data_IF_756143356956
#
_entry.id   IF_756143356956
#
_cell.length_a   1.000
_cell.length_b   1.000
_cell.length_c   1.000
_cell.angle_alpha   90.00
_cell.angle_beta   90.00
_cell.angle_gamma   90.00
#
_symmetry.space_group_name_H-M   'P 1'
#
loop_
_entity.id
_entity.type
_entity.pdbx_description
1 polymer ?
#
# COMPACT_ATOMS: atom_id res chain seq x y z
N UNK A 1 -3.65 -16.06 24.08
CA UNK A 1 -4.27 -14.68 24.53
C UNK A 1 -5.81 -15.17 24.07
N UNK A 2 -6.72 -15.17 25.23
CA UNK A 2 -8.18 -15.40 25.46
C UNK A 2 -9.24 -13.85 24.80
N UNK A 3 -8.16 -13.09 24.75
CA UNK A 3 -9.06 -11.34 24.54
C UNK A 3 -9.89 -11.19 23.13
N UNK A 4 -10.54 -10.76 23.11
CA UNK A 4 -11.42 -9.71 21.64
C UNK A 4 -10.62 -8.64 21.18
N UNK A 5 -10.32 -9.18 20.01
CA UNK A 5 -9.23 -8.22 19.35
C UNK A 5 -10.10 -7.37 18.21
N UNK A 6 -10.10 -5.87 18.05
CA UNK A 6 -10.56 -5.39 17.25
C UNK A 6 -10.03 -4.80 16.17
N UNK A 7 -10.34 -5.26 15.01
CA UNK A 7 -9.06 -4.72 13.73
C UNK A 7 -9.86 -3.75 13.13
N UNK A 8 -9.44 -2.48 12.94
CA UNK A 8 -10.28 -0.89 12.09
C UNK A 8 -9.97 -0.67 10.96
N UNK A 9 -10.61 -1.57 9.60
CA UNK A 9 -10.31 -1.36 8.45
C UNK A 9 -9.78 -2.83 7.90
N UNK A 10 -11.24 -3.45 6.59
CA UNK A 10 -11.62 -4.74 6.05
C UNK A 10 -10.25 -4.13 4.73
N UNK A 11 -9.23 -3.34 4.90
CA UNK A 11 -8.19 -3.56 3.27
C UNK A 11 -7.31 -4.53 3.91
N UNK A 12 -6.26 -4.41 2.93
CA UNK A 12 -5.19 -5.69 2.76
C UNK A 12 -4.20 -5.89 4.17
N UNK A 13 -4.22 -4.74 4.88
CA UNK A 13 -3.55 -4.81 5.88
C UNK A 13 -3.97 -5.23 7.14
N UNK A 14 -5.57 -4.72 7.66
CA UNK A 14 -6.47 -5.71 8.25
C UNK A 14 -6.83 -6.72 8.23
N UNK A 15 -6.81 -7.47 6.75
CA UNK A 15 -7.63 -8.93 6.59
C UNK A 15 -6.50 -9.34 7.20
N UNK A 16 -4.96 -9.52 6.88
CA UNK A 16 -3.72 -9.98 6.90
C UNK A 16 -3.45 -10.20 8.73
N UNK A 17 -3.33 -9.41 9.00
CA UNK A 17 -3.78 -8.87 10.66
C UNK A 17 -4.85 -9.69 11.31
N UNK A 18 -6.24 -9.76 10.92
CA UNK A 18 -7.25 -10.71 11.01
C UNK A 18 -6.95 -12.14 10.78
N UNK A 19 -6.26 -12.39 9.51
CA UNK A 19 -5.96 -13.53 9.19
C UNK A 19 -4.76 -14.52 10.55
N UNK A 20 -3.76 -13.54 10.51
CA UNK A 20 -2.80 -13.88 11.53
C UNK A 20 -2.74 -13.74 13.12
N UNK A 21 -3.47 -13.08 13.23
CA UNK A 21 -3.95 -13.31 14.75
C UNK A 21 -4.87 -14.75 14.72
N UNK A 22 -6.22 -14.87 14.03
CA UNK A 22 -7.02 -15.98 14.19
C UNK A 22 -6.26 -17.43 13.85
N UNK A 23 -5.38 -17.52 13.39
CA UNK A 23 -4.47 -18.62 13.16
C UNK A 23 -3.78 -18.88 14.42
N UNK A 24 -3.47 -18.56 15.27
CA UNK A 24 -3.06 -17.88 16.18
C UNK A 24 -4.17 -18.19 17.56
N UNK A 25 -5.63 -18.76 17.60
CA UNK A 25 -6.36 -18.74 18.57
C UNK A 25 -7.14 -17.20 18.71
N UNK A 26 -6.84 -16.72 18.25
CA UNK A 26 -7.49 -15.18 18.76
C UNK A 26 -8.95 -14.87 18.63
N UNK A 27 -9.62 -14.35 19.24
CA UNK A 27 -11.07 -14.05 18.67
C UNK A 27 -10.86 -12.70 17.92
N UNK A 28 -10.94 -12.27 16.59
CA UNK A 28 -10.96 -11.15 15.92
C UNK A 28 -12.14 -10.64 15.29
N UNK A 29 -12.49 -9.41 15.41
CA UNK A 29 -13.59 -8.60 14.71
C UNK A 29 -13.07 -7.84 14.32
N UNK A 30 -13.63 -7.61 12.41
CA UNK A 30 -12.88 -6.69 11.59
C UNK A 30 -13.98 -5.33 11.25
N UNK A 31 -13.54 -4.30 11.97
CA UNK A 31 -14.42 -3.36 11.72
C UNK A 31 -14.16 -2.48 10.08
N UNK A 32 -14.80 -2.83 9.40
CA UNK A 32 -15.12 -2.19 7.82
C UNK A 32 -15.92 -1.32 7.51
N UNK A 33 -16.27 0.34 6.87
CA UNK A 33 -17.12 1.11 6.92
C UNK A 33 -17.44 0.97 5.44
N UNK A 34 -17.13 0.48 4.69
CA UNK A 34 -17.54 0.16 2.92
C UNK A 34 -18.52 -1.66 2.78
N UNK A 35 -19.20 -1.42 1.69
CA UNK A 35 -20.01 -2.83 1.70
C UNK A 35 -19.04 -3.83 1.07
N UNK A 36 -18.02 -4.11 1.12
CA UNK A 36 -16.83 -5.10 0.76
C UNK A 36 -15.87 -5.09 1.68
N UNK A 37 -15.13 -6.04 1.48
CA UNK A 37 -13.99 -6.56 1.94
C UNK A 37 -12.91 -6.32 1.22
N UNK A 38 -12.04 -5.51 1.22
CA UNK A 38 -10.82 -5.28 0.58
C UNK A 38 -11.19 -4.19 -0.74
N UNK A 39 -12.14 -3.44 -0.89
CA UNK A 39 -12.90 -2.84 -1.71
C UNK A 39 -12.31 -1.18 -1.85
N UNK A 40 -11.37 -0.70 -1.22
CA UNK A 40 -10.90 -0.03 -1.26
C UNK A 40 -9.58 0.15 -2.18
N UNK A 41 -7.80 1.06 -1.42
CA UNK A 41 -7.00 0.87 -2.18
C UNK A 41 -6.57 -0.38 -2.27
N UNK A 42 -6.60 -1.42 -1.52
CA UNK A 42 -6.83 -2.50 -2.06
C UNK A 42 -6.82 -3.26 -2.93
N UNK A 43 -8.10 -3.81 -3.34
CA UNK A 43 -8.96 -3.96 -5.03
C UNK A 43 -8.45 -3.05 -5.92
N UNK A 44 -7.34 -2.32 -5.90
CA UNK A 44 -7.18 -1.61 -7.10
C UNK A 44 -6.05 -1.46 -7.10
N UNK A 45 -4.95 -2.36 -6.38
CA UNK A 45 -3.56 -2.29 -6.15
C UNK A 45 -2.97 -3.03 -7.87
N UNK A 46 -1.59 -2.26 -8.18
CA UNK A 46 -1.36 -2.60 -9.76
C UNK A 46 -1.01 -4.31 -9.55
N UNK A 47 -0.91 -4.89 -8.03
CA UNK A 47 -1.19 -6.52 -8.11
C UNK A 47 0.33 -6.92 -8.08
N UNK A 48 1.20 -6.25 -8.20
CA UNK A 48 2.93 -6.05 -8.06
C UNK A 48 3.33 -7.19 -6.68
N UNK A 49 3.93 -7.99 -6.95
CA UNK A 49 4.55 -8.90 -5.28
C UNK A 49 5.80 -8.80 -5.68
N UNK A 50 6.49 -7.69 -5.79
CA UNK A 50 7.67 -7.65 -6.33
C UNK A 50 8.92 -6.62 -4.74
N UNK A 51 10.04 -7.28 -4.68
CA UNK A 51 10.89 -6.91 -4.42
C UNK A 51 11.87 -5.32 -4.59
N UNK A 52 11.68 -6.02 -6.32
CA UNK A 52 12.02 -4.39 -7.06
C UNK A 52 11.37 -3.01 -6.78
N UNK A 53 12.00 -2.30 -7.21
CA UNK A 53 11.51 -0.80 -6.79
C UNK A 53 11.08 -0.62 -5.04
N UNK A 54 11.89 -1.09 -4.29
CA UNK A 54 11.66 -0.62 -3.02
C UNK A 54 12.77 0.15 -2.42
N UNK A 55 12.47 1.59 -3.08
CA UNK A 55 12.54 3.08 -3.17
C UNK A 55 11.10 3.68 -2.01
N UNK A 56 12.10 4.33 -1.09
CA UNK A 56 11.33 5.07 -0.20
C UNK A 56 10.62 6.67 -1.14
N UNK A 57 9.32 6.65 -1.03
CA UNK A 57 9.12 7.97 -1.27
C UNK A 57 9.67 9.30 -1.50
N UNK A 58 10.25 9.10 0.31
CA UNK A 58 11.04 10.74 0.57
C UNK A 58 12.68 10.28 0.28
N UNK A 59 12.80 10.26 -1.09
CA UNK A 59 14.62 10.51 -1.56
C UNK A 59 14.88 11.64 -1.90
N UNK A 60 15.95 11.98 -2.05
CA UNK A 60 16.55 13.40 -2.80
C UNK A 60 16.51 13.64 -3.75
N UNK A 61 15.91 12.25 -4.50
CA UNK A 61 16.23 12.20 -6.12
C UNK A 61 14.23 12.15 -6.38
N UNK A 62 13.45 11.90 -5.75
CA UNK A 62 12.01 12.04 -5.28
C UNK A 62 11.62 13.88 -5.12
N UNK A 63 12.07 14.16 -4.04
CA UNK A 63 11.98 15.30 -3.81
C UNK A 63 12.32 16.34 -4.84
N UNK A 64 13.55 15.85 -5.48
CA UNK A 64 13.34 17.13 -6.25
C UNK A 64 12.95 16.56 -8.29
N UNK A 65 12.64 15.69 -7.89
CA UNK A 65 11.37 14.94 -9.46
C UNK A 65 9.81 15.75 -8.63
N UNK A 66 9.43 15.49 -6.99
CA UNK A 66 8.62 16.18 -6.69
C UNK A 66 8.14 17.70 -6.87
N UNK A 67 9.50 18.60 -6.42
CA UNK A 67 9.69 19.85 -7.05
C UNK A 67 9.25 20.32 -8.66
N UNK A 68 9.88 19.47 -9.23
CA UNK A 68 9.85 19.68 -10.59
C UNK A 68 8.26 19.43 -11.52
N UNK A 69 7.40 18.71 -11.17
CA UNK A 69 6.35 18.06 -11.74
C UNK A 69 5.16 18.37 -10.73
N UNK A 70 4.90 18.90 -9.51
CA UNK A 70 4.35 18.80 -8.67
C UNK A 70 2.70 19.68 -9.58
N UNK A 71 3.43 20.77 -10.30
CA UNK A 71 2.40 21.89 -10.85
C UNK A 71 1.59 20.97 -12.21
N UNK A 72 2.22 19.67 -12.76
CA UNK A 72 1.57 19.29 -13.95
C UNK A 72 0.65 18.18 -13.17
N UNK A 73 -0.28 18.60 -13.70
CA UNK A 73 -1.39 17.56 -13.85
C UNK A 73 -1.63 16.41 -14.98
N UNK A 74 -1.35 16.49 -15.54
CA UNK A 74 -0.78 15.40 -16.22
C UNK A 74 0.72 14.38 -16.08
N UNK A 75 1.29 14.82 -15.29
CA UNK A 75 2.54 14.32 -14.97
C UNK A 75 2.92 12.91 -13.85
N UNK A 76 3.18 12.03 -13.90
CA UNK A 76 3.33 11.06 -12.82
C UNK A 76 3.07 11.41 -11.41
N UNK A 77 3.74 12.67 -10.67
CA UNK A 77 3.29 13.30 -9.47
C UNK A 77 2.64 14.95 -9.80
N UNK A 78 1.73 14.97 -9.14
CA UNK A 78 1.03 15.66 -8.62
C UNK A 78 0.70 16.49 -7.38
N UNK A 79 0.73 17.55 -6.83
CA UNK A 79 0.66 18.13 -5.40
C UNK A 79 -0.48 19.46 -5.68
N UNK A 80 -1.63 18.86 -5.08
CA UNK A 80 -2.25 20.02 -4.76
C UNK A 80 -1.99 20.85 -3.58
N UNK A 81 -1.72 22.06 -3.74
CA UNK A 81 -1.51 23.00 -2.18
C UNK A 81 -2.72 23.62 -1.19
N UNK A 82 -2.52 22.80 -0.02
CA UNK A 82 -3.39 22.64 1.17
C UNK A 82 -2.41 22.99 2.05
N UNK A 83 -2.94 23.89 3.13
CA UNK A 83 -2.69 24.31 4.69
C UNK A 83 -2.22 23.08 4.91
N UNK A 84 -2.63 21.76 5.64
CA UNK A 84 -3.11 20.76 6.01
C UNK A 84 -2.04 19.83 5.70
N UNK A 85 -1.97 19.70 4.83
CA UNK A 85 -0.59 19.28 3.50
C UNK A 85 0.95 19.80 4.63
N UNK A 86 1.02 21.15 4.70
CA UNK A 86 2.37 22.06 5.09
C UNK A 86 3.12 20.79 6.82
N UNK A 87 2.53 20.62 7.24
CA UNK A 87 3.55 19.51 8.49
C UNK A 87 3.61 18.36 7.94
N UNK A 88 2.94 17.43 6.62
CA UNK A 88 3.19 16.36 6.45
C UNK A 88 4.64 16.84 5.65
N UNK A 89 4.56 17.27 4.56
CA UNK A 89 5.38 18.31 3.54
C UNK A 89 7.21 18.45 4.03
N UNK A 90 6.81 18.90 5.25
CA UNK A 90 8.07 19.33 6.14
C UNK A 90 8.92 18.09 6.57
N UNK A 91 7.88 16.90 6.95
CA UNK A 91 8.97 15.95 7.24
C UNK A 91 8.96 15.19 6.59
N UNK A 92 8.30 15.01 4.66
CA UNK A 92 8.70 14.64 3.79
C UNK A 92 10.41 15.03 3.61
N UNK A 93 10.34 16.56 3.49
CA UNK A 93 11.59 17.18 3.26
C UNK A 93 12.65 16.68 4.08
N UNK A 94 12.27 16.48 5.49
CA UNK A 94 13.21 16.31 6.57
C UNK A 94 13.60 14.53 6.34
N UNK A 95 12.72 14.13 5.94
CA UNK A 95 13.29 12.55 5.51
C UNK A 95 13.97 12.17 4.55
N UNK A 96 13.59 13.42 3.30
CA UNK A 96 14.37 12.62 1.96
C UNK A 96 15.90 13.43 1.54
N UNK A 97 16.87 12.56 3.24
CA UNK A 97 18.25 13.01 3.34
C UNK A 97 18.66 11.39 2.91
N UNK A 98 19.76 11.81 2.15
CA UNK A 98 20.66 10.51 1.63
C UNK A 98 21.02 9.36 2.66
N UNK A 99 21.39 9.72 4.11
CA UNK A 99 21.22 8.85 5.04
C UNK A 99 20.27 8.26 4.79
N UNK A 100 18.74 9.15 5.38
CA UNK A 100 17.90 7.97 6.00
C UNK A 100 16.90 7.72 4.74
N UNK A 101 17.24 7.98 3.68
CA UNK A 101 16.67 7.55 2.07
C UNK A 101 17.24 5.97 1.84
N UNK A 102 19.02 5.56 2.52
CA UNK A 102 19.00 4.70 2.37
C UNK A 102 18.87 3.41 3.46
N UNK A 103 18.54 3.87 4.83
CA UNK A 103 18.16 3.31 5.61
C UNK A 103 16.93 2.83 5.16
N UNK A 104 15.89 3.68 5.18
CA UNK A 104 14.01 3.70 4.05
C UNK A 104 14.29 2.41 3.16
N UNK A 105 15.21 2.36 2.10
CA UNK A 105 15.60 1.28 0.81
C UNK A 105 16.03 -0.10 1.72
N UNK A 106 16.83 0.32 2.62
CA UNK A 106 17.25 -1.11 2.87
C UNK A 106 16.08 -2.08 3.63
N UNK A 107 15.00 -1.37 4.77
CA UNK A 107 13.86 -1.89 5.24
C UNK A 107 12.89 -2.31 4.37
N UNK A 108 12.78 -1.63 3.52
CA UNK A 108 12.08 -1.90 2.45
C UNK A 108 12.16 -3.04 1.11
N UNK A 109 13.19 -3.01 1.28
CA UNK A 109 14.37 -4.48 0.47
C UNK A 109 13.72 -5.84 1.35
N UNK A 110 14.11 -6.07 2.68
CA UNK A 110 13.86 -6.77 3.68
C UNK A 110 12.42 -6.76 3.40
N UNK A 111 11.67 -5.96 3.84
CA UNK A 111 10.19 -6.10 4.10
C UNK A 111 9.47 -6.20 2.60
N UNK A 112 9.87 -6.06 1.52
CA UNK A 112 9.22 -6.90 -0.07
C UNK A 112 9.66 -8.37 -0.30
N UNK A 113 11.39 -8.46 -0.07
CA UNK A 113 11.81 -9.80 0.01
C UNK A 113 10.60 -10.81 1.20
N UNK A 114 10.45 -10.99 2.53
CA UNK A 114 10.05 -11.39 2.91
C UNK A 114 8.17 -11.69 2.68
N UNK A 115 7.88 -10.11 2.03
CA UNK A 115 6.56 -10.54 1.27
C UNK A 115 6.74 -10.87 0.51
N UNK A 116 7.31 -11.54 -0.23
CA UNK A 116 7.43 -12.32 -1.55
C UNK A 116 7.43 -13.83 -1.15
N UNK A 117 8.07 -13.96 -0.52
CA UNK A 117 8.62 -14.92 0.22
C UNK A 117 7.11 -15.53 1.24
N UNK A 118 6.68 -15.00 1.66
CA UNK A 118 5.15 -15.18 2.18
C UNK A 118 4.10 -15.43 1.42
N UNK A 119 3.96 -14.55 0.43
CA UNK A 119 3.06 -14.77 -0.77
C UNK A 119 3.38 -15.89 -1.22
N UNK A 120 4.81 -16.63 -1.39
CA UNK A 120 5.24 -18.25 -1.91
C UNK A 120 4.21 -19.07 -1.43
N UNK A 121 4.63 -18.95 0.46
CA UNK A 121 4.38 -19.80 1.26
C UNK A 121 2.79 -19.69 1.24
N UNK A 122 2.00 -18.88 1.12
CA UNK A 122 0.75 -19.08 1.58
C UNK A 122 -0.08 -19.39 0.38
N UNK A 123 0.65 -19.18 -0.78
CA UNK A 123 0.26 -20.43 -2.36
C UNK A 123 0.61 -21.99 -1.95
N UNK A 124 1.60 -21.83 -1.46
CA UNK A 124 2.11 -23.81 -1.13
C UNK A 124 1.22 -23.87 0.12
N UNK A 125 0.87 -23.63 0.90
CA UNK A 125 -0.26 -23.73 2.05
C UNK A 125 -1.53 -23.91 1.21
N UNK A 126 -2.06 -23.91 0.35
CA UNK A 126 -2.81 -23.81 -0.46
C UNK A 126 -3.83 -22.91 -0.41
N UNK A 127 -3.35 -21.66 -0.08
CA UNK A 127 -4.22 -20.59 -0.38
C UNK A 127 -4.88 -20.29 -1.64
N UNK A 128 -6.08 -20.30 -2.36
CA UNK A 128 -6.01 -19.93 -3.59
C UNK A 128 -5.66 -18.35 -4.04
N UNK A 129 -4.38 -17.49 -4.00
CA UNK A 129 -4.19 -16.11 -3.69
C UNK A 129 -4.14 -15.88 -5.03
N UNK A 130 -4.09 -16.48 -6.21
CA UNK A 130 -3.89 -16.22 -7.60
C UNK A 130 -2.67 -16.16 -8.15
N UNK A 131 -1.32 -16.19 -7.04
CA UNK A 131 -0.38 -15.93 -7.15
C UNK A 131 0.45 -15.95 -8.74
N UNK A 132 1.01 -15.40 -9.52
CA UNK A 132 2.19 -15.64 -10.36
C UNK A 132 3.40 -15.69 -10.50
N UNK A 133 3.98 -16.41 -10.84
CA UNK A 133 5.87 -16.42 -10.58
C UNK A 133 6.45 -16.48 -11.72
N UNK A 134 5.70 -15.48 -12.62
CA UNK A 134 6.56 -15.47 -14.32
C UNK A 134 7.40 -14.31 -14.33
N UNK A 135 7.63 -13.60 -13.28
CA UNK A 135 8.73 -12.39 -13.16
C UNK A 135 8.10 -11.33 -13.75
N UNK A 136 8.45 -9.94 -13.88
CA UNK A 136 8.13 -8.93 -14.58
C UNK A 136 8.83 -8.30 -15.75
N UNK A 137 8.72 -7.33 -16.52
CA UNK A 137 9.78 -6.27 -17.37
C UNK A 137 9.47 -5.14 -16.40
N UNK A 138 10.90 -4.10 -16.50
CA UNK A 138 10.97 -2.62 -16.42
C UNK A 138 11.01 -2.23 -18.35
N UNK A 139 10.13 -1.65 -18.49
CA UNK A 139 10.37 -0.74 -20.03
C UNK A 139 10.74 0.27 -20.16
N UNK A 140 12.31 0.94 -20.63
CA UNK A 140 12.44 2.22 -20.42
C UNK A 140 12.25 2.72 -22.36
N UNK A 141 11.78 4.04 -21.96
CA UNK A 141 11.50 4.80 -23.14
C UNK A 141 12.47 5.27 -23.83
N UNK A 142 13.73 5.53 -23.01
CA UNK A 142 14.45 7.02 -23.16
C UNK A 142 16.26 5.63 -22.68
N UNK A 143 16.93 6.71 -23.13
CA UNK A 143 18.59 6.37 -22.86
C UNK A 143 18.74 7.29 -21.32
N UNK A 144 17.74 7.61 -20.98
CA UNK A 144 18.23 8.05 -19.31
C UNK A 144 17.27 6.60 -18.50
N UNK A 145 16.51 6.25 -18.76
CA UNK A 145 15.68 5.24 -18.35
C UNK A 145 16.47 4.02 -18.15
N UNK A 146 17.42 3.46 -19.53
CA UNK A 146 17.94 2.84 -19.31
C UNK A 146 19.06 3.02 -18.38
N UNK A 147 20.03 4.33 -18.44
CA UNK A 147 20.81 4.31 -17.14
C UNK A 147 20.76 3.81 -16.17
N UNK A 148 19.66 4.35 -15.62
CA UNK A 148 18.97 4.23 -14.24
C UNK A 148 18.74 2.83 -14.02
N UNK A 149 18.31 2.34 -14.72
CA UNK A 149 17.77 0.79 -14.60
C UNK A 149 19.47 -0.39 -14.83
N UNK A 150 20.09 0.48 -15.34
CA UNK A 150 21.83 -0.32 -15.28
C UNK A 150 22.28 -0.24 -13.92
N UNK A 151 22.27 1.05 -13.44
CA UNK A 151 22.32 1.03 -11.79
C UNK A 151 21.56 0.45 -11.03
N UNK A 152 20.65 0.43 -11.14
CA UNK A 152 19.49 -0.92 -10.56
C UNK A 152 19.75 -2.08 -10.68
N UNK A 153 20.26 -2.27 -11.48
CA UNK A 153 20.47 -3.65 -11.87
C UNK A 153 21.83 -4.05 -11.20
N UNK A 154 23.10 -3.43 -11.19
CA UNK A 154 24.05 -3.25 -10.56
C UNK A 154 23.90 -3.55 -9.30
N UNK A 155 23.38 -2.69 -8.65
CA UNK A 155 23.01 -2.92 -7.17
C UNK A 155 21.96 -4.19 -7.13
N UNK A 156 21.12 -4.69 -7.37
CA UNK A 156 20.89 -5.97 -7.36
C UNK A 156 21.34 -7.24 -7.39
N UNK A 157 22.45 -7.39 -8.68
CA UNK A 157 23.45 -7.94 -8.73
C UNK A 157 24.83 -8.02 -7.68
N UNK A 158 24.81 -6.75 -6.71
CA UNK A 158 26.08 -7.05 -5.70
C UNK A 158 24.76 -7.83 -4.70
N UNK A 159 23.93 -7.88 -4.80
CA UNK A 159 22.98 -8.49 -3.49
C UNK A 159 22.77 -9.59 -3.90
N UNK A 160 23.38 -10.44 -5.16
CA UNK A 160 23.21 -12.19 -5.06
C UNK A 160 21.47 -11.73 -5.57
N UNK A 161 20.81 -10.80 -6.34
CA UNK A 161 19.66 -11.40 -7.21
C UNK A 161 19.78 -11.29 -8.03
N UNK A 162 18.52 -11.74 -8.63
CA UNK A 162 18.77 -12.35 -10.20
C UNK A 162 17.74 -11.38 -10.96
N UNK A 163 18.26 -10.58 -12.65
CA UNK A 163 17.58 -10.00 -13.28
C UNK A 163 18.99 -10.31 -14.42
N UNK A 164 18.08 -9.43 -15.45
CA UNK A 164 19.00 -9.12 -16.87
C UNK A 164 18.31 -8.26 -17.38
N UNK A 165 19.88 -7.23 -18.59
CA UNK A 165 18.77 -6.38 -19.03
C UNK A 165 18.98 -6.81 -20.38
N UNK A 166 17.77 -5.97 -21.15
CA UNK A 166 17.69 -6.82 -22.18
C UNK A 166 17.85 -5.51 -23.15
N UNK A 167 18.46 -5.73 -24.60
CA UNK A 167 18.37 -4.56 -25.49
C UNK A 167 16.88 -4.48 -25.98
N UNK A 168 16.74 -3.67 -27.33
CA UNK A 168 15.05 -3.67 -27.66
C UNK A 168 14.80 -4.82 -28.59
N UNK A 169 16.37 -5.36 -29.16
CA UNK A 169 15.56 -7.09 -29.56
C UNK A 169 15.13 -7.81 -28.56
N UNK A 170 16.19 -8.03 -27.91
CA UNK A 170 16.08 -9.21 -26.71
C UNK A 170 14.47 -8.96 -26.10
N UNK A 171 14.01 -7.98 -25.72
CA UNK A 171 13.12 -7.66 -25.18
C UNK A 171 11.44 -7.57 -26.01
N UNK A 172 11.76 -7.47 -27.14
CA UNK A 172 10.98 -7.85 -28.78
C UNK A 172 10.82 -9.48 -28.48
N UNK A 173 11.90 -9.98 -28.57
CA UNK A 173 11.45 -11.52 -28.48
C UNK A 173 11.05 -12.28 -26.80
N UNK A 174 11.68 -11.85 -25.83
CA UNK A 174 10.74 -11.46 -24.72
C UNK A 174 8.86 -11.51 -24.36
N UNK A 175 8.22 -10.32 -25.13
CA UNK A 175 7.55 -9.73 -25.48
C UNK A 175 7.20 -9.11 -26.30
N UNK A 176 6.22 -9.65 -27.28
CA UNK A 176 6.57 -9.41 -28.83
C UNK A 176 5.43 -7.98 -28.74
N UNK A 177 4.17 -7.77 -27.34
CA UNK A 177 3.15 -6.95 -27.40
C UNK A 177 4.06 -5.43 -27.38
N UNK A 178 5.08 -5.26 -26.92
CA UNK A 178 5.79 -4.39 -26.78
C UNK A 178 6.52 -3.08 -28.03
N UNK A 179 6.87 -1.88 -27.36
CA UNK A 179 6.99 -1.38 -28.83
C UNK A 179 8.42 -1.32 -28.99
N UNK A 180 8.31 -1.43 -30.29
CA UNK A 180 9.84 -1.49 -31.28
C UNK A 180 10.75 -0.32 -30.88
N UNK A 181 10.03 0.59 -30.58
CA UNK A 181 11.10 2.03 -30.16
C UNK A 181 11.67 2.48 -29.18
N UNK A 182 11.16 1.56 -27.74
CA UNK A 182 11.93 1.24 -26.64
C UNK A 182 13.39 0.88 -26.84
N UNK A 183 13.84 2.09 -25.94
CA UNK A 183 15.33 2.13 -25.79
C UNK A 183 16.14 0.54 -25.11
N UNK A 184 15.43 -0.75 -24.54
CA UNK A 184 15.67 -1.40 -24.20
C UNK A 184 14.65 -1.83 -22.64
N UNK A 185 15.03 -2.73 -21.94
CA UNK A 185 14.00 -3.17 -20.68
C UNK A 185 14.91 -3.82 -19.76
N UNK A 186 14.44 -4.08 -18.34
CA UNK A 186 14.93 -5.13 -17.87
C UNK A 186 14.67 -6.18 -17.16
N UNK A 187 14.50 -7.54 -17.03
CA UNK A 187 13.55 -8.48 -16.97
C UNK A 187 13.87 -8.95 -15.34
N UNK A 188 12.78 -8.94 -14.62
CA UNK A 188 13.39 -10.06 -13.14
C UNK A 188 12.45 -11.60 -12.96
N UNK A 189 12.74 -12.20 -12.97
CA UNK A 189 12.32 -13.88 -13.45
C UNK A 189 11.98 -14.13 -11.99
N UNK A 190 12.11 -13.63 -10.85
CA UNK A 190 12.35 -14.27 -9.39
C UNK A 190 11.16 -13.67 -8.95
N UNK A 191 10.09 -12.24 -9.65
CA UNK A 191 9.29 -11.74 -9.40
C UNK A 191 7.87 -12.24 -9.25
N UNK A 192 6.99 -11.74 -8.77
CA UNK A 192 5.60 -11.78 -8.96
C UNK A 192 4.62 -11.30 -9.15
N UNK A 193 3.29 -11.79 -9.20
CA UNK A 193 1.86 -10.66 -9.30
C UNK A 193 0.84 -11.70 -8.26
N UNK A 194 -0.08 -11.15 -8.51
CA UNK A 194 -1.60 -11.54 -8.34
C UNK A 194 -2.06 -10.37 -8.72
N UNK A 195 -3.74 -11.30 -8.95
CA UNK A 195 -5.13 -10.15 -8.60
C UNK A 195 -5.14 -10.03 -7.40
N UNK A 196 -4.93 -8.22 -7.20
CA UNK A 196 -5.12 -7.88 -5.66
C UNK A 196 -6.64 -8.45 -5.04
N UNK A 197 -7.73 -8.34 -5.71
CA UNK A 197 -9.04 -8.77 -5.43
C UNK A 197 -8.95 -10.12 -5.09
N UNK A 198 -8.18 -10.84 -5.72
CA UNK A 198 -8.44 -12.50 -5.60
C UNK A 198 -7.31 -12.82 -4.26
N UNK A 199 -6.63 -12.09 -4.34
CA UNK A 199 -5.78 -12.27 -2.88
C UNK A 199 -6.48 -11.61 -1.76
N UNK A 200 -6.86 -10.45 -1.99
CA UNK A 200 -7.72 -9.75 -0.75
C UNK A 200 -9.18 -10.88 -0.13
N UNK A 201 -9.60 -11.08 -0.85
CA UNK A 201 -10.96 -12.19 -0.65
C UNK A 201 -10.32 -13.53 -0.34
N UNK A 202 -9.15 -14.47 -1.02
CA UNK A 202 -8.53 -15.55 -0.33
C UNK A 202 -8.18 -15.33 1.15
N UNK A 203 -7.14 -14.29 0.91
CA UNK A 203 -7.29 -14.37 2.90
C UNK A 203 -8.19 -13.76 3.81
N UNK A 204 -9.21 -13.01 3.19
CA UNK A 204 -10.75 -12.47 3.95
C UNK A 204 -11.58 -14.39 4.08
N UNK A 205 -11.68 -15.16 3.02
CA UNK A 205 -11.93 -16.49 3.29
C UNK A 205 -11.66 -17.40 4.09
N UNK A 206 -10.10 -17.31 4.05
CA UNK A 206 -9.08 -18.37 5.16
C UNK A 206 -9.24 -17.65 6.85
N UNK A 207 -9.42 -16.31 6.72
CA UNK A 207 -9.84 -15.78 8.05
C UNK A 207 -10.80 -16.02 8.71
N UNK A 208 -11.93 -16.20 7.64
CA UNK A 208 -13.14 -16.40 8.58
C UNK A 208 -13.41 -17.86 8.76
N UNK A 209 -12.93 -18.88 7.85
CA UNK A 209 -12.68 -20.36 8.22
C UNK A 209 -11.93 -20.40 9.70
N UNK A 210 -11.53 -19.52 10.36
CA UNK A 210 -11.07 -19.08 11.20
C UNK A 210 -11.80 -18.67 12.59
N UNK A 211 -12.55 -18.54 11.80
CA UNK A 211 -13.39 -17.74 13.16
C UNK A 211 -13.85 -15.93 12.85
N UNK A 212 -12.72 -15.48 12.11
CA UNK A 212 -13.13 -14.11 12.30
C UNK A 212 -14.62 -13.42 11.98
N UNK A 213 -14.73 -12.59 12.36
CA UNK A 213 -15.84 -11.66 12.15
C UNK A 213 -15.74 -10.95 11.83
N UNK A 214 -16.69 -10.88 10.22
CA UNK A 214 -16.21 -9.37 9.35
C UNK A 214 -17.38 -8.23 9.38
N UNK A 215 -17.44 -7.56 10.11
CA UNK A 215 -18.43 -6.10 9.77
C UNK A 215 -18.74 -5.20 9.27
N UNK A 216 -19.20 -5.59 8.06
CA UNK A 216 -18.89 -4.47 7.25
C UNK A 216 -20.36 -3.14 7.37
N UNK A 217 -19.60 -1.97 6.59
CA UNK A 217 -21.12 -1.38 6.46
C UNK A 217 -21.04 -0.81 8.02
N UNK A 218 -19.87 -0.85 8.84
CA UNK A 218 -19.56 -0.21 10.32
C UNK A 218 -18.30 0.83 10.22
N UNK A 219 -18.73 1.99 10.06
CA UNK A 219 -17.49 3.50 10.30
C UNK A 219 -17.51 3.44 11.45
N UNK A 220 -15.93 3.37 12.17
CA UNK A 220 -15.27 3.88 13.35
C UNK A 220 -15.40 5.54 13.34
N UNK A 221 -16.33 5.94 14.11
CA UNK A 221 -16.31 7.19 14.71
C UNK A 221 -15.57 7.89 15.22
N UNK A 222 -15.00 7.34 16.41
CA UNK A 222 -14.35 7.05 17.97
C UNK A 222 -13.46 6.15 18.16
N UNK A 223 -12.60 6.57 18.97
CA UNK A 223 -12.01 5.39 20.41
C UNK A 223 -11.97 6.02 21.50
N UNK A 224 -12.89 5.09 21.85
CA UNK A 224 -13.17 5.34 23.95
C UNK A 224 -11.84 5.15 24.01
N UNK A 225 -11.16 5.91 25.06
CA UNK A 225 -10.10 6.04 25.81
C UNK A 225 -10.72 6.40 27.58
N UNK A 226 -10.00 5.01 28.14
CA UNK A 226 -9.97 5.22 29.74
C UNK A 226 -8.76 4.86 30.71
N UNK A 227 -7.96 6.04 30.85
CA UNK A 227 -6.67 6.37 31.07
C UNK A 227 -5.63 5.89 30.04
N UNK A 228 -4.99 5.19 30.35
CA UNK A 228 -3.91 4.80 29.00
C UNK A 228 -4.08 3.47 28.12
N UNK A 229 -5.49 3.25 27.92
CA UNK A 229 -5.66 1.84 27.52
C UNK A 229 -7.49 2.34 26.48
N UNK A 230 -7.23 2.01 25.35
CA UNK A 230 -8.65 1.99 24.67
C UNK A 230 -10.07 1.04 24.72
N UNK A 231 -11.13 0.90 25.16
CA UNK A 231 -12.08 0.04 25.87
C UNK A 231 -13.16 0.31 24.79
N UNK A 232 -13.47 1.30 23.44
CA UNK A 232 -14.43 0.49 23.03
C UNK A 232 -13.96 1.05 21.68
N UNK A 233 -14.27 1.05 20.71
CA UNK A 233 -14.72 1.60 19.19
C UNK A 233 -16.27 2.31 19.48
N UNK A 234 -16.46 3.87 18.89
CA UNK A 234 -17.97 4.16 19.00
C UNK A 234 -18.16 3.80 17.44
N UNK A 235 -19.19 3.24 16.91
CA UNK A 235 -19.10 2.89 15.50
C UNK A 235 -20.80 3.54 14.95
N UNK A 236 -20.92 3.15 13.56
CA UNK A 236 -22.19 3.73 13.07
C UNK A 236 -23.57 2.93 13.52
N UNK A 237 -23.03 1.78 14.38
CA UNK A 237 -23.95 0.46 14.81
C UNK A 237 -23.74 0.36 16.06
N UNK A 238 -23.06 0.83 16.83
CA UNK A 238 -23.46 1.20 18.30
C UNK A 238 -21.98 1.15 18.55
N UNK A 239 -21.36 0.58 20.30
CA UNK A 239 -20.25 0.49 21.29
C UNK A 239 -20.07 -0.93 20.39
N UNK A 240 -18.70 -1.10 20.25
CA UNK A 240 -17.77 -1.94 20.12
C UNK A 240 -16.57 -2.38 21.33
N UNK A 241 -17.01 -3.30 22.66
CA UNK A 241 -15.57 -3.23 22.83
C UNK A 241 -14.81 -4.45 22.60
N UNK A 242 -13.64 -4.01 23.15
CA UNK A 242 -12.58 -5.42 22.94
C UNK A 242 -11.21 -5.31 23.82
N UNK A 243 -10.23 -6.24 23.86
CA UNK A 243 -9.42 -6.21 24.79
C UNK A 243 -8.13 -5.49 23.94
N UNK A 244 -7.89 -5.92 23.05
CA UNK A 244 -6.94 -4.89 22.02
C UNK A 244 -7.71 -4.62 20.71
N UNK A 245 -6.84 -3.35 20.40
CA UNK A 245 -7.58 -2.63 18.86
C UNK A 245 -6.39 -2.10 18.28
N UNK A 246 -6.50 -2.81 16.60
CA UNK A 246 -5.37 -2.34 15.70
C UNK A 246 -5.85 -1.49 14.96
N UNK A 247 -5.16 -0.21 14.71
CA UNK A 247 -5.68 0.52 13.21
C UNK A 247 -4.94 0.16 12.33
N UNK A 248 -5.93 -0.05 11.59
CA UNK A 248 -5.74 -0.85 9.58
C UNK A 248 -6.73 0.23 8.80
N UNK A 249 -6.65 1.46 9.03
CA UNK A 249 -7.84 2.17 8.59
C UNK A 249 -7.34 3.09 6.90
N UNK A 250 -5.96 2.40 6.64
CA UNK A 250 -5.33 2.84 5.28
C UNK A 250 -5.26 4.70 5.55
N UNK A 251 -5.73 5.36 4.49
CA UNK A 251 -5.58 6.77 4.21
C UNK A 251 -6.65 7.25 5.52
N UNK A 252 -7.40 6.46 6.21
CA UNK A 252 -8.30 6.87 7.01
C UNK A 252 -7.07 6.96 8.38
N UNK A 253 -6.75 5.54 8.66
CA UNK A 253 -6.18 5.92 9.61
C UNK A 253 -5.57 7.26 10.89
N UNK A 254 -5.40 8.31 10.33
CA UNK A 254 -5.02 9.37 10.81
C UNK A 254 -6.24 9.93 11.50
N UNK A 255 -7.24 9.67 10.87
CA UNK A 255 -8.67 10.46 11.55
C UNK A 255 -9.07 9.35 12.37
N UNK A 256 -9.20 8.78 12.51
CA UNK A 256 -9.27 7.13 13.63
C UNK A 256 -8.26 7.61 14.91
N UNK A 257 -6.81 8.05 14.81
CA UNK A 257 -5.75 8.20 15.65
C UNK A 257 -6.66 9.34 16.63
N UNK A 258 -6.81 10.45 15.64
CA UNK A 258 -6.82 11.66 16.14
C UNK A 258 -7.64 11.75 17.06
N UNK A 259 -9.31 11.13 17.00
CA UNK A 259 -10.20 10.79 18.35
C UNK A 259 -9.18 10.26 19.69
N UNK A 260 -8.44 9.30 19.37
CA UNK A 260 -8.28 8.83 21.12
C UNK A 260 -7.00 10.11 21.24
N UNK A 261 -6.71 11.41 20.50
CA UNK A 261 -5.51 12.29 20.73
C UNK A 261 -4.49 11.84 20.67
N UNK A 262 -4.35 10.61 19.27
CA UNK A 262 -2.67 10.39 19.16
C UNK A 262 -2.50 11.15 17.92
N UNK A 263 -1.29 11.14 17.21
CA UNK A 263 -0.76 11.30 16.18
C UNK A 263 -0.38 10.21 15.45
N UNK A 264 -0.76 10.22 14.09
CA UNK A 264 -0.10 9.41 12.68
C UNK A 264 -0.19 10.54 11.42
N UNK A 265 0.69 10.79 10.89
CA UNK A 265 1.14 11.55 9.96
C UNK A 265 0.63 10.66 8.52
N UNK A 266 -0.48 10.07 8.55
CA UNK A 266 -0.61 9.54 7.44
C UNK A 266 -1.57 10.60 6.42
N UNK A 267 -1.16 10.04 5.06
CA UNK A 267 -1.71 10.91 4.13
C UNK A 267 -2.03 10.18 2.88
N UNK A 268 -2.91 10.81 2.10
CA UNK A 268 -3.79 10.09 1.03
C UNK A 268 -2.84 10.29 -0.42
N UNK A 269 -2.25 9.55 -0.81
CA UNK A 269 -1.57 9.48 -2.27
C UNK A 269 -2.63 8.61 -3.00
N UNK A 270 -3.37 9.73 -3.76
CA UNK A 270 -4.26 9.00 -4.67
C UNK A 270 -3.38 8.58 -6.12
N UNK A 271 -3.74 6.89 -6.52
CA UNK A 271 -3.98 6.68 -8.00
C UNK A 271 -4.57 6.60 -8.33
N UNK A 272 -4.60 5.71 -9.53
CA UNK A 272 -5.97 5.70 -10.70
C UNK A 272 -5.36 4.27 -11.18
N UNK A 273 -6.17 3.24 -11.62
CA UNK A 273 -5.97 2.51 -12.72
C UNK A 273 -7.54 2.38 -13.69
N UNK A 274 -6.88 2.45 -15.20
CA UNK A 274 -8.06 1.95 -16.16
C UNK A 274 -7.87 0.48 -16.50
N UNK A 275 -9.10 0.02 -16.15
CA UNK A 275 -9.13 -1.46 -16.89
C UNK A 275 -9.28 -1.76 -18.68
N UNK A 276 -8.90 -2.31 -19.11
CA UNK A 276 -9.32 -2.82 -20.21
C UNK A 276 -9.57 -4.39 -20.57
N UNK A 277 -10.22 -4.46 -21.57
CA UNK A 277 -10.54 -5.82 -21.70
C UNK A 277 -9.11 -6.75 -22.30
N UNK A 278 -8.96 -7.87 -21.67
CA UNK A 278 -7.81 -8.46 -22.35
C UNK A 278 -7.73 -8.94 -23.57
N UNK A 279 -6.55 -8.81 -24.59
CA UNK A 279 -6.44 -8.57 -26.07
C UNK A 279 -4.95 -9.76 -26.16
N UNK A 280 -5.18 -10.07 -27.60
CA UNK A 280 -4.00 -10.42 -27.99
C UNK A 280 -2.45 -9.72 -27.77
N UNK A 281 -2.84 -8.52 -27.72
CA UNK A 281 -1.95 -7.07 -27.46
C UNK A 281 -1.59 -6.98 -25.76
N UNK A 282 -2.05 -7.56 -25.00
CA UNK A 282 -2.15 -7.76 -23.40
C UNK A 282 -0.53 -8.65 -23.29
N UNK A 283 0.31 -7.79 -22.75
CA UNK A 283 1.53 -8.38 -22.09
C UNK A 283 1.36 -9.80 -21.38
N UNK A 284 2.27 -10.74 -21.36
CA UNK A 284 2.33 -11.90 -20.67
C UNK A 284 2.69 -12.02 -19.22
N UNK A 285 3.16 -10.79 -18.99
CA UNK A 285 3.68 -10.62 -17.98
C UNK A 285 3.61 -8.91 -17.27
N UNK A 286 3.40 -8.80 -15.83
CA UNK A 286 3.27 -7.07 -15.60
C UNK A 286 4.94 -6.25 -16.62
N UNK A 287 4.13 -5.39 -16.91
CA UNK A 287 5.07 -4.50 -17.49
C UNK A 287 5.29 -3.30 -17.29
N UNK A 288 6.59 -3.07 -16.55
CA UNK A 288 6.47 -1.68 -15.75
C UNK A 288 6.86 -0.62 -16.89
N UNK A 289 6.45 0.87 -16.67
CA UNK A 289 6.68 1.55 -17.73
C UNK A 289 7.75 2.82 -17.57
N UNK A 290 8.87 2.82 -16.98
CA UNK A 290 9.70 3.20 -15.65
C UNK A 290 9.74 4.70 -16.02
N UNK A 291 9.50 5.26 -17.17
CA UNK A 291 9.94 7.13 -17.39
C UNK A 291 8.13 7.50 -17.12
N UNK A 292 7.74 6.79 -16.94
CA UNK A 292 6.01 7.11 -16.97
C UNK A 292 4.82 6.51 -15.92
N UNK A 293 6.00 5.84 -14.82
CA UNK A 293 5.73 5.49 -13.74
C UNK A 293 3.95 4.48 -13.79
N UNK A 294 3.93 4.09 -15.02
CA UNK A 294 2.74 2.75 -15.15
C UNK A 294 3.03 1.76 -15.13
N UNK A 295 2.26 0.89 -14.65
CA UNK A 295 2.48 -0.75 -14.82
C UNK A 295 0.58 -1.28 -15.29
N UNK A 296 1.35 -1.75 -16.70
CA UNK A 296 0.53 -2.52 -17.17
C UNK A 296 0.59 -4.09 -16.24
N UNK A 297 -0.59 -4.82 -15.90
CA UNK A 297 -0.78 -5.99 -15.11
C UNK A 297 -1.71 -7.28 -15.87
N UNK A 298 -0.86 -8.04 -16.49
CA UNK A 298 -2.55 -9.09 -17.00
C UNK A 298 -2.92 -9.64 -15.51
N UNK A 299 -4.23 -9.67 -15.73
CA UNK A 299 -5.57 -10.00 -14.80
C UNK A 299 -5.98 -11.27 -15.92
N UNK A 300 -6.49 -11.92 -14.80
CA UNK A 300 -7.62 -13.28 -15.85
C UNK A 300 -8.47 -12.48 -16.59
N UNK A 301 -9.07 -12.35 -17.95
CA UNK A 301 -9.65 -11.92 -18.73
C UNK A 301 -9.78 -10.00 -18.67
N UNK A 302 -8.54 -9.63 -18.29
CA UNK A 302 -8.43 -8.00 -17.91
C UNK A 302 -6.93 -7.58 -17.75
N UNK A 303 -6.73 -6.45 -18.45
CA UNK A 303 -5.30 -5.49 -18.23
C UNK A 303 -5.51 -4.60 -17.51
N UNK A 304 -4.79 -4.00 -16.46
CA UNK A 304 -5.08 -2.97 -15.50
C UNK A 304 -3.88 -2.10 -15.47
N UNK A 305 -3.88 -1.07 -16.44
CA UNK A 305 -3.24 0.30 -16.16
C UNK A 305 -3.22 0.67 -15.27
N UNK A 306 -1.88 1.03 -14.23
CA UNK A 306 -2.08 1.41 -12.89
C UNK A 306 -0.89 2.42 -13.11
N UNK A 307 -1.51 4.04 -12.35
CA UNK A 307 -0.27 4.54 -12.16
C UNK A 307 -0.72 6.32 -11.83
N UNK A 308 0.08 6.80 -11.58
CA UNK A 308 0.17 8.38 -10.95
C UNK A 308 0.18 8.05 -9.56
N UNK A 309 0.52 9.62 -9.15
CA UNK A 309 0.47 9.64 -7.85
C UNK A 309 -0.19 11.02 -7.41
N UNK A 310 -0.93 11.27 -6.63
CA UNK A 310 -1.51 12.99 -6.01
C UNK A 310 -1.74 13.00 -4.88
N UNK A 311 -1.03 14.33 -4.46
CA UNK A 311 -1.36 14.71 -3.18
C UNK A 311 -2.79 15.53 -3.39
N UNK A 312 -3.66 14.78 -2.54
CA UNK A 312 -5.07 15.87 -2.44
C UNK A 312 -6.03 15.47 -1.35
N UNK A 313 -5.30 14.77 -0.10
CA UNK A 313 -5.96 14.35 1.25
C UNK A 313 -7.02 13.23 0.44
N UNK A 314 -7.45 13.52 1.45
CA UNK A 314 -9.09 12.35 1.05
C UNK A 314 -10.01 12.68 0.18
N UNK A 315 -9.38 13.26 -0.90
CA UNK A 315 -10.80 14.03 -2.09
C UNK A 315 -10.30 12.26 -3.25
N UNK A 316 -11.90 11.98 -2.86
CA UNK A 316 -11.88 10.35 -3.68
C UNK A 316 -12.65 10.59 -5.32
N UNK A 317 -12.19 12.32 -5.81
CA UNK A 317 -13.08 12.84 -7.51
C UNK A 317 -12.30 12.06 -8.18
N UNK A 318 -12.43 11.73 -9.34
CA UNK A 318 -11.43 10.92 -10.49
C UNK A 318 -11.06 12.40 -11.33
N UNK A 319 -9.36 12.51 -11.83
CA UNK A 319 -9.15 13.30 -12.88
C UNK A 319 -9.20 12.79 -13.52
N UNK A 320 -9.81 13.28 -14.67
CA UNK A 320 -10.10 12.61 -16.28
C UNK A 320 -8.59 12.98 -17.03
N UNK A 321 -7.83 14.46 -16.95
CA UNK A 321 -6.63 14.08 -17.26
C UNK A 321 -5.52 13.05 -17.11
N UNK A 322 -5.38 12.70 -15.22
CA UNK A 322 -4.60 11.72 -14.97
C UNK A 322 -4.94 10.58 -15.44
N UNK A 323 -6.13 10.02 -15.96
CA UNK A 323 -6.56 9.04 -16.50
C UNK A 323 -5.92 8.55 -17.46
N UNK A 324 -6.05 9.86 -18.44
CA UNK A 324 -5.84 9.95 -19.90
C UNK A 324 -4.18 9.53 -19.77
N UNK A 325 -3.59 10.24 -19.30
CA UNK A 325 -1.93 10.42 -18.98
C UNK A 325 -1.72 8.35 -18.76
N UNK A 326 -2.44 7.96 -17.93
CA UNK A 326 -2.33 6.42 -18.21
C UNK A 326 -2.11 5.44 -19.09
N UNK A 327 -3.46 6.16 -20.00
CA UNK A 327 -3.75 5.35 -21.32
C UNK A 327 -2.88 5.79 -21.88
N UNK A 328 -2.43 7.00 -22.51
CA UNK A 328 -1.36 7.65 -23.42
C UNK A 328 -0.27 6.92 -23.17
N UNK A 329 0.33 6.36 -21.89
CA UNK A 329 1.61 5.92 -21.72
C UNK A 329 1.60 4.74 -22.53
N UNK A 330 0.39 3.95 -21.69
CA UNK A 330 0.16 2.23 -21.68
C UNK A 330 0.45 2.21 -23.49
N UNK A 331 -0.44 3.22 -24.39
CA UNK A 331 -0.74 2.90 -25.84
C UNK A 331 1.38 3.39 -26.23
N UNK A 332 1.84 4.07 -25.73
CA UNK A 332 3.17 4.18 -26.04
C UNK A 332 4.00 3.34 -25.95
N UNK A 333 4.02 2.52 -25.03
CA UNK A 333 4.64 1.58 -24.69
C UNK A 333 4.44 0.17 -25.20
N UNK A 334 2.94 -0.21 -25.08
CA UNK A 334 1.83 -1.33 -25.60
C UNK A 334 1.04 -0.63 -26.88
N UNK A 335 1.93 -1.08 -28.04
CA UNK A 335 0.95 0.00 -29.40
C UNK A 335 -0.20 -0.37 -29.85
N UNK A 336 -0.53 -2.04 -29.47
CA UNK A 336 -1.51 -2.64 -29.69
C UNK A 336 -2.83 -2.22 -29.16
N UNK A 337 -2.38 -1.81 -28.12
CA UNK A 337 -3.58 -1.12 -27.50
C UNK A 337 -4.62 -0.16 -27.71
N UNK A 338 -3.68 0.77 -28.96
CA UNK A 338 -4.30 1.94 -29.58
C UNK A 338 -5.81 1.55 -30.04
N UNK A 339 -7.14 2.53 -29.32
CA UNK A 339 -8.56 2.06 -30.12
C UNK A 339 -9.16 1.36 -28.95
N UNK A 340 -8.19 0.29 -27.88
CA UNK A 340 -8.96 -0.90 -26.82
C UNK A 340 -9.71 0.33 -26.06
N UNK A 341 -10.89 0.40 -25.81
CA UNK A 341 -11.81 1.31 -24.84
C UNK A 341 -11.99 0.69 -23.44
N UNK A 342 -12.06 1.74 -22.72
CA UNK A 342 -11.78 1.05 -21.23
C UNK A 342 -13.17 0.65 -20.77
N UNK A 343 -13.23 -0.68 -19.91
CA UNK A 343 -14.09 -0.81 -19.62
C UNK A 343 -14.44 -0.55 -17.96
N UNK A 344 -13.42 -0.12 -17.19
CA UNK A 344 -13.47 0.84 -15.89
C UNK A 344 -12.40 1.54 -15.60
N UNK A 345 -12.81 2.38 -14.64
CA UNK A 345 -11.85 3.61 -14.15
C UNK A 345 -12.23 3.43 -12.76
N UNK A 346 -10.85 3.33 -11.76
CA UNK A 346 -10.77 3.08 -10.57
C UNK A 346 -9.76 4.54 -9.83
N UNK A 347 -10.53 4.66 -8.83
CA UNK A 347 -9.07 5.95 -8.20
C UNK A 347 -9.15 4.98 -6.55
N UNK A 348 -7.83 5.27 -6.07
CA UNK A 348 -7.53 4.73 -4.48
C UNK A 348 -6.90 5.80 -3.65
N UNK A 349 -6.99 6.04 -2.45
CA UNK A 349 -5.82 6.50 -1.53
C UNK A 349 -4.70 5.83 -0.76
N UNK A 350 -4.06 5.74 -1.32
CA UNK A 350 -2.64 5.13 -0.68
C UNK A 350 -2.15 5.40 0.61
N UNK A 351 -2.06 4.79 1.24
CA UNK A 351 -1.59 5.64 2.86
C UNK A 351 -0.24 5.85 2.93
N UNK A 352 0.19 6.54 3.26
CA UNK A 352 1.45 7.68 2.69
C UNK A 352 1.89 8.04 4.28
N UNK A 353 2.99 7.69 4.89
CA UNK A 353 3.66 7.92 5.57
C UNK A 353 4.89 9.33 5.10
N UNK A 354 4.98 10.38 5.86
CA UNK A 354 6.07 11.31 5.27
C UNK A 354 7.96 10.82 5.09
N UNK A 355 8.35 9.68 5.67
CA UNK A 355 9.33 9.02 5.04
C UNK A 355 9.42 8.04 4.40
N UNK A 356 8.11 7.45 3.83
CA UNK A 356 7.82 6.48 3.00
C UNK A 356 7.66 4.50 3.47
N UNK A 357 7.91 4.94 4.81
CA UNK A 357 7.82 3.35 6.01
C UNK A 357 6.54 3.44 6.52
N UNK A 358 6.27 2.42 6.50
CA UNK A 358 4.97 1.83 6.91
C UNK A 358 4.83 2.43 8.77
N UNK A 359 4.15 2.74 8.96
CA UNK A 359 3.50 2.65 10.82
C UNK A 359 2.90 1.40 11.04
N UNK A 360 4.00 0.59 11.90
CA UNK A 360 3.63 -0.63 12.63
C UNK A 360 4.26 -0.93 13.67
N UNK A 361 3.10 -1.09 14.84
CA UNK A 361 3.68 -1.26 15.88
C UNK A 361 2.51 -1.16 17.45
N UNK A 362 2.98 -1.17 18.51
CA UNK A 362 2.35 -0.69 19.65
C UNK A 362 2.49 1.02 19.61
N UNK A 363 1.28 1.78 20.09
CA UNK A 363 1.62 2.74 20.20
C UNK A 363 2.04 2.69 22.58
N UNK A 364 3.19 3.60 22.40
CA UNK A 364 3.88 3.25 23.59
C UNK A 364 2.86 3.89 24.57
N UNK A 365 2.04 4.84 24.45
CA UNK A 365 1.06 5.74 25.76
C UNK A 365 0.00 4.84 25.79
N UNK A 366 -0.36 4.08 24.53
CA UNK A 366 -1.68 2.94 25.20
C UNK A 366 -1.21 1.81 24.88
N UNK A 367 -0.94 0.95 25.63
CA UNK A 367 -0.66 -0.70 25.90
C UNK A 367 -0.64 -1.41 24.67
N UNK A 368 -2.76 -1.21 24.81
CA UNK A 368 -3.35 -2.51 23.91
C UNK A 368 -3.92 -1.99 22.63
N UNK A 369 -3.27 -0.81 22.19
CA UNK A 369 -3.28 -0.19 20.79
C UNK A 369 -2.11 -0.22 19.80
N UNK A 370 -2.46 -0.72 18.65
CA UNK A 370 -1.73 -1.41 17.70
C UNK A 370 -1.92 -0.58 16.42
N UNK A 371 -0.72 -0.57 15.53
CA UNK A 371 -1.35 0.18 14.17
C UNK A 371 -0.84 -0.62 12.96
N UNK A 372 -1.45 -0.59 11.83
CA UNK A 372 -1.30 -1.08 10.86
C UNK A 372 -1.26 -0.88 9.70
N UNK A 373 -0.81 0.34 8.81
CA UNK A 373 -0.84 1.13 8.21
C UNK A 373 0.34 1.70 7.36
N UNK A 374 0.14 2.73 6.56
CA UNK A 374 1.31 3.87 6.12
C UNK A 374 2.08 3.14 4.89
N UNK A 375 1.34 1.86 4.45
CA UNK A 375 2.37 1.10 3.33
C UNK A 375 2.53 1.70 1.91
N UNK A 376 2.08 2.51 1.95
CA UNK A 376 2.36 3.49 0.40
C UNK A 376 1.72 2.47 -0.72
N UNK A 377 2.31 2.34 -1.81
CA UNK A 377 2.00 1.38 -2.80
C UNK A 377 2.26 -0.32 -2.50
N UNK A 378 3.50 -0.39 -1.68
CA UNK A 378 3.48 -1.66 -0.85
C UNK A 378 2.94 -2.87 -0.38
N UNK A 379 1.32 -1.87 -0.66
CA UNK A 379 0.47 -2.55 0.47
C UNK A 379 0.32 -4.01 0.13
N UNK A 380 -0.22 -4.72 -0.78
CA UNK A 380 -0.02 -5.96 -1.67
C UNK A 380 1.12 -7.10 -0.94
N UNK A 381 2.53 -6.53 -1.44
CA UNK A 381 3.13 -7.44 -0.93
C UNK A 381 3.91 -7.80 0.06
N UNK A 382 3.73 -5.76 1.31
CA UNK A 382 4.29 -6.22 2.82
C UNK A 382 3.06 -6.44 3.89
N UNK A 383 1.90 -6.42 3.44
CA UNK A 383 0.98 -6.46 4.28
C UNK A 383 0.86 -8.02 5.36
N UNK A 384 1.59 -9.03 4.46
CA UNK A 384 1.80 -10.41 5.09
C UNK A 384 2.84 -10.14 6.37
N UNK A 385 4.08 -9.76 5.89
CA UNK A 385 5.02 -9.01 6.75
C UNK A 385 4.69 -8.32 7.98
N UNK A 386 4.00 -7.33 7.79
CA UNK A 386 3.47 -6.48 8.82
C UNK A 386 2.49 -6.72 9.83
N UNK A 387 2.14 -7.76 9.23
CA UNK A 387 0.91 -8.42 9.88
C UNK A 387 1.17 -9.16 11.14
N UNK A 388 2.12 -10.67 10.52
CA UNK A 388 3.13 -11.40 11.26
C UNK A 388 4.11 -10.57 12.58
N UNK A 389 4.77 -9.35 12.51
CA UNK A 389 4.57 -8.56 13.43
C UNK A 389 4.06 -7.90 14.40
N UNK A 390 2.67 -7.42 13.76
CA UNK A 390 1.85 -7.48 14.62
C UNK A 390 1.29 -8.76 15.63
N UNK A 391 0.92 -9.72 14.98
CA UNK A 391 0.62 -10.98 15.76
C UNK A 391 2.30 -11.14 17.01
N UNK A 392 2.99 -11.37 16.52
CA UNK A 392 4.20 -11.30 17.30
C UNK A 392 4.21 -10.34 18.75
N UNK A 393 3.75 -8.71 18.87
CA UNK A 393 3.84 -7.95 19.62
C UNK A 393 2.66 -8.08 19.94
N UNK A 394 1.15 -8.23 19.78
CA UNK A 394 0.34 -8.74 20.42
C UNK A 394 0.22 -10.11 21.25
N UNK A 395 1.29 -11.31 21.05
CA UNK A 395 1.05 -12.49 21.74
C UNK A 395 2.07 -12.34 22.23
N UNK A 396 2.86 -10.98 23.02
CA UNK A 396 4.49 -10.46 23.46
C UNK A 396 5.37 -11.61 23.56
N UNK A 397 5.53 -11.88 22.18
CA UNK A 397 7.12 -12.78 21.97
C UNK A 397 7.76 -11.70 20.64
N UNK A 398 9.16 -12.19 20.90
CA UNK A 398 9.83 -11.90 20.09
C UNK A 398 9.42 -10.72 18.64
N UNK A 399 9.93 -10.05 17.92
CA UNK A 399 9.46 -9.20 16.49
C UNK A 399 10.36 -10.21 15.58
N UNK A 400 10.12 -10.73 14.59
CA UNK A 400 10.56 -10.99 13.65
C UNK A 400 11.70 -10.00 12.80
N UNK A 401 11.13 -8.93 13.05
CA UNK A 401 12.07 -7.61 12.67
C UNK A 401 12.21 -6.48 13.56
N UNK A 402 13.24 -5.92 13.30
CA UNK A 402 13.47 -4.17 14.49
C UNK A 402 12.73 -2.97 13.86
N UNK A 403 11.96 -3.08 14.67
CA UNK A 403 10.86 -1.81 14.66
C UNK A 403 11.03 -0.53 14.58
N UNK A 404 12.21 -0.27 15.00
CA UNK A 404 12.63 1.29 15.04
C UNK A 404 12.04 2.63 14.32
N UNK A 405 12.47 1.87 12.94
CA UNK A 405 11.93 3.03 11.70
C UNK A 405 10.26 2.33 11.57
N UNK A 406 9.41 1.88 12.00
CA UNK A 406 8.87 1.71 11.78
C UNK A 406 7.69 2.01 12.90
N UNK A 407 8.25 2.23 13.93
CA UNK A 407 7.11 2.66 15.24
C UNK A 407 6.36 3.49 14.92
N UNK A 408 4.62 3.30 15.37
CA UNK A 408 3.92 4.34 14.42
C UNK A 408 4.29 5.89 15.61
N UNK A 409 4.93 5.84 17.01
CA UNK A 409 5.02 6.90 17.45
C UNK A 409 6.21 7.72 17.68
N UNK A 410 7.31 7.39 16.27
CA UNK A 410 8.06 7.65 15.49
C UNK A 410 8.09 9.29 15.17
N UNK A 411 7.19 9.51 14.40
CA UNK A 411 6.68 11.15 14.80
C UNK A 411 5.66 11.92 15.59
N UNK A 412 6.91 12.61 16.35
CA UNK A 412 5.88 13.67 17.35
C UNK A 412 5.36 14.66 16.58
N UNK A 413 4.26 15.27 17.30
CA UNK A 413 3.79 16.72 16.90
C UNK A 413 4.57 17.58 16.63
N UNK A 414 4.29 18.54 14.86
CA UNK A 414 5.41 20.29 15.23
C UNK A 414 4.81 21.00 16.05
N UNK A 415 3.68 20.86 16.61
CA UNK A 415 2.70 22.21 17.17
C UNK A 415 2.12 20.96 18.48
N UNK A 416 2.74 21.29 19.93
CA UNK A 416 1.67 20.44 20.45
C UNK A 416 0.37 20.55 20.41
N UNK A 417 -0.15 19.65 20.41
CA UNK A 417 -2.05 19.59 20.14
C UNK A 417 -2.31 19.94 21.77
N UNK A 418 -3.45 20.62 21.95
CA UNK A 418 -4.11 20.79 23.05
C UNK A 418 -4.83 19.36 23.61
N UNK A 419 -4.84 18.72 24.36
CA UNK A 419 -5.62 17.91 25.00
C UNK A 419 -7.06 17.92 24.91
N UNK A 420 -7.41 17.14 23.76
CA UNK A 420 -8.64 17.29 23.68
C UNK A 420 -9.37 16.34 24.76
N UNK A 421 -10.06 17.26 25.86
CA UNK A 421 -10.94 16.50 26.63
C UNK A 421 -12.03 15.69 25.73
N UNK A 422 -12.42 14.36 26.07
CA UNK A 422 -13.02 13.78 25.05
C UNK A 422 -14.83 13.98 25.52
N UNK A 423 -15.41 14.41 24.50
CA UNK A 423 -16.48 15.45 24.73
C UNK A 423 -16.97 14.46 25.69
N UNK A 424 -17.69 15.09 27.00
CA UNK A 424 -18.32 14.42 27.67
C UNK A 424 -20.25 14.44 27.07
N UNK A 425 -20.13 13.20 27.18
CA UNK A 425 -21.72 12.15 26.64
C UNK A 425 -22.53 12.92 27.88
N UNK A 426 -23.25 14.12 27.42
CA UNK A 426 -24.24 14.30 28.07
C UNK A 426 -25.16 13.48 28.16
N UNK A 427 -25.38 12.98 29.42
CA UNK A 427 -26.65 12.17 29.98
C UNK A 427 -27.52 13.34 29.66
N UNK A 428 -28.60 13.41 28.79
CA UNK A 428 -29.91 13.94 28.18
C UNK A 428 -30.79 12.77 28.86
N UNK A 429 -31.01 13.39 30.19
CA UNK A 429 -32.30 13.13 30.90
C UNK A 429 -33.57 12.22 30.33
N UNK A 430 -33.88 11.57 30.17
CA UNK A 430 -35.01 11.10 29.98
C UNK A 430 -36.16 11.61 31.00
N UNK A 431 -37.19 12.30 30.36
CA UNK A 431 -38.55 12.96 31.18
C UNK A 431 -39.70 12.27 30.05
#
# INVERSE_FOLDING_TARGET
>A
MNGDIIVIGGGVAGITVAYELARHGARVTVLERRDGIGAECSSGNAGMVASTHAMPLASPGALREGLRYMWRRDSPFYLRPRAKLVPWLLRYGMASTPGRARAAAELLGVLTQMGLELHHKMDADGMQTGLQTRGHIDAYETEAGMTAGRAEMRDRHSRGLPGELLSPEELLKLEPSLSPTLAGGAFYSDQAWCDPEVFTAAVAAAATALGVTFRQRVEVLGLERRGDQIVAAQTTSGRVSGDAFVIAAGAWSRTVADTAGLYLPVEGGKGYHVELPETPASPRVPVYMADSRVVATPLQGRLRLSGTFELDGLDERVDPIRVRAITAAGVRVLPGLGGVEATGVWRGLRPCAPDGLPLVGRIQSTPNLFVNTGHGIGGITTAPVTAQVIGELIRAVPTSLELDLMRPDRFRPLIPRPRRLAPMVSEAIAV
#
